data_IF_043825965748
#
_entry.id   IF_043825965748
#
_cell.length_a   1.000
_cell.length_b   1.000
_cell.length_c   1.000
_cell.angle_alpha   90.00
_cell.angle_beta   90.00
_cell.angle_gamma   90.00
#
_symmetry.space_group_name_H-M   'P 1'
#
loop_
_entity.id
_entity.type
_entity.pdbx_description
1 polymer ?
#
# COMPACT_ATOMS: atom_id res chain seq x y z
N UNK A 1 23.66 43.14 -33.64
CA UNK A 1 23.64 43.40 -32.39
C UNK A 1 22.83 42.28 -32.37
N UNK A 2 23.45 40.86 -31.76
CA UNK A 2 22.59 39.91 -31.15
C UNK A 2 21.67 40.61 -29.96
N UNK A 3 20.22 40.10 -29.69
CA UNK A 3 18.92 39.72 -28.89
C UNK A 3 19.33 38.79 -28.25
N UNK A 4 20.04 38.60 -27.49
CA UNK A 4 20.20 37.47 -26.86
C UNK A 4 18.48 36.95 -25.74
N UNK A 5 18.06 35.75 -26.25
CA UNK A 5 16.73 35.13 -26.11
C UNK A 5 17.32 34.85 -24.65
N UNK A 6 16.83 35.11 -23.36
CA UNK A 6 16.77 34.59 -22.00
C UNK A 6 15.87 33.53 -21.91
N UNK A 7 16.11 32.34 -21.93
CA UNK A 7 14.79 31.39 -21.38
C UNK A 7 14.09 32.01 -20.09
N UNK A 8 12.46 31.82 -20.34
CA UNK A 8 11.70 32.01 -19.48
C UNK A 8 12.04 30.88 -18.94
N UNK A 9 12.21 31.41 -17.38
CA UNK A 9 11.75 30.23 -16.35
C UNK A 9 10.22 29.98 -16.38
N UNK A 10 10.16 28.81 -16.30
CA UNK A 10 8.68 28.01 -16.31
C UNK A 10 8.11 28.53 -15.24
N UNK A 11 6.90 28.61 -14.97
CA UNK A 11 6.67 29.14 -13.78
C UNK A 11 6.72 27.84 -12.77
N UNK A 12 6.60 27.75 -11.53
CA UNK A 12 7.05 26.90 -10.45
C UNK A 12 5.38 26.44 -10.84
N UNK A 13 4.98 25.34 -11.13
CA UNK A 13 3.72 24.43 -11.13
C UNK A 13 3.22 24.35 -9.97
N UNK A 14 2.20 25.42 -9.37
CA UNK A 14 1.44 24.86 -7.83
C UNK A 14 1.61 23.21 -7.92
N UNK A 15 1.32 22.45 -6.54
CA UNK A 15 1.46 21.20 -6.94
C UNK A 15 0.14 20.91 -7.10
N UNK A 16 -0.56 19.94 -7.63
CA UNK A 16 -1.84 19.03 -8.44
C UNK A 16 -2.45 18.48 -6.82
N UNK A 17 -3.42 18.56 -6.59
CA UNK A 17 -3.49 18.37 -5.13
C UNK A 17 -3.18 16.60 -4.73
N UNK A 18 -3.51 16.04 -5.52
CA UNK A 18 -3.19 14.27 -5.94
C UNK A 18 -1.98 14.07 -5.74
N UNK A 19 -0.67 15.06 -6.29
CA UNK A 19 0.38 14.75 -6.09
C UNK A 19 1.27 14.45 -5.33
N UNK A 20 2.19 13.09 -5.45
CA UNK A 20 2.81 12.87 -3.92
C UNK A 20 3.72 13.52 -3.40
N UNK A 21 4.23 14.72 -4.08
CA UNK A 21 5.04 15.98 -3.43
C UNK A 21 4.21 16.41 -2.50
N UNK A 22 2.94 17.17 -3.29
CA UNK A 22 1.67 17.96 -2.76
C UNK A 22 1.52 17.49 -1.08
N UNK A 23 1.71 15.76 -0.84
CA UNK A 23 0.92 15.30 -0.15
C UNK A 23 2.85 15.11 1.11
N UNK A 24 3.42 15.59 0.64
CA UNK A 24 4.68 15.31 1.47
C UNK A 24 4.63 16.50 2.81
N UNK A 25 4.13 17.64 2.33
CA UNK A 25 3.58 18.79 3.41
C UNK A 25 2.43 18.39 4.23
N UNK A 26 2.17 17.08 4.26
CA UNK A 26 0.55 16.19 4.76
C UNK A 26 0.91 16.19 6.17
N UNK A 27 0.15 16.56 7.33
CA UNK A 27 0.45 15.59 8.52
C UNK A 27 -0.49 14.64 8.65
N UNK A 28 0.23 13.23 8.21
CA UNK A 28 -0.63 12.29 8.53
C UNK A 28 -0.82 11.70 9.80
N UNK A 29 -2.46 11.49 10.20
CA UNK A 29 -2.88 10.97 11.50
C UNK A 29 -3.01 9.27 11.55
N UNK A 30 -3.33 9.05 12.81
CA UNK A 30 -3.82 7.63 12.72
C UNK A 30 -4.19 7.09 14.41
N UNK A 31 -5.22 7.38 14.95
CA UNK A 31 -5.08 7.11 16.25
C UNK A 31 -6.62 6.19 16.76
N UNK A 32 -7.25 6.56 17.82
CA UNK A 32 -8.51 6.32 18.37
C UNK A 32 -8.89 4.62 17.63
N UNK A 33 -8.05 3.51 17.53
CA UNK A 33 -8.05 2.12 17.25
C UNK A 33 -8.68 1.44 17.92
N UNK A 34 -9.87 1.41 17.90
CA UNK A 34 -11.07 0.29 18.64
C UNK A 34 -10.94 -0.77 17.97
N UNK A 35 -10.97 -2.30 19.24
CA UNK A 35 -10.85 -3.85 19.12
C UNK A 35 -12.40 -4.24 19.41
N UNK A 36 -13.18 -4.49 18.81
CA UNK A 36 -14.55 -5.32 18.81
C UNK A 36 -14.54 -6.48 19.64
N UNK A 37 -15.21 -6.87 20.34
CA UNK A 37 -15.28 -8.46 20.54
C UNK A 37 -15.22 -9.27 19.27
N UNK A 38 -14.27 -10.72 19.94
CA UNK A 38 -14.14 -11.14 19.10
C UNK A 38 -15.38 -11.83 18.03
N UNK A 39 -15.36 -12.18 17.01
CA UNK A 39 -16.63 -12.76 16.25
C UNK A 39 -16.27 -14.12 15.34
N UNK A 40 -15.10 -14.62 15.73
CA UNK A 40 -14.12 -16.06 15.34
C UNK A 40 -12.89 -16.24 16.38
N UNK A 41 -12.67 -17.11 16.29
CA UNK A 41 -11.49 -17.64 16.93
C UNK A 41 -11.00 -19.27 16.29
N UNK A 42 -9.21 -19.11 16.83
CA UNK A 42 -8.99 -20.21 16.83
C UNK A 42 -8.40 -20.77 17.49
N UNK A 43 -7.27 -21.89 17.68
CA UNK A 43 -6.09 -22.46 19.01
C UNK A 43 -5.42 -21.67 18.95
N UNK A 44 -4.92 -20.67 18.05
CA UNK A 44 -4.17 -20.11 17.81
C UNK A 44 -3.98 -18.52 18.26
N UNK A 45 -5.57 -18.07 17.34
CA UNK A 45 -5.84 -16.59 17.29
C UNK A 45 -7.23 -16.29 17.40
N UNK A 46 -7.62 -15.09 17.76
CA UNK A 46 -8.41 -14.73 17.60
C UNK A 46 -8.94 -13.64 16.26
N UNK A 47 -10.29 -13.44 15.81
CA UNK A 47 -10.29 -12.37 14.90
C UNK A 47 -11.53 -11.25 15.46
N UNK A 48 -11.15 -9.87 15.22
CA UNK A 48 -12.14 -8.76 15.32
C UNK A 48 -12.38 -8.20 14.26
N UNK A 49 -13.38 -6.98 14.41
CA UNK A 49 -13.92 -6.20 13.57
C UNK A 49 -12.92 -4.57 14.49
N UNK A 50 -12.04 -3.70 13.67
CA UNK A 50 -11.53 -2.82 14.60
C UNK A 50 -12.48 -1.26 13.17
N UNK A 51 -11.88 -0.80 13.72
CA UNK A 51 -11.91 0.47 13.18
C UNK A 51 -11.10 1.88 14.31
N UNK A 52 -10.17 2.66 13.17
CA UNK A 52 -9.23 3.86 13.72
C UNK A 52 -10.07 5.13 12.78
N UNK A 53 -9.12 6.17 13.15
CA UNK A 53 -9.33 7.26 12.44
C UNK A 53 -7.67 7.53 11.70
N UNK A 54 -8.27 7.95 10.26
CA UNK A 54 -7.00 8.24 9.76
C UNK A 54 -7.21 9.53 8.76
N UNK A 55 -6.69 10.80 9.22
CA UNK A 55 -6.64 12.33 7.87
C UNK A 55 -8.60 12.20 8.08
N UNK A 56 -9.10 12.01 9.16
CA UNK A 56 -10.49 13.11 9.22
C UNK A 56 -11.52 11.31 8.44
N UNK A 57 -11.29 10.24 8.60
CA UNK A 57 -11.97 9.25 8.11
C UNK A 57 -11.67 8.08 8.96
N UNK A 58 -13.06 7.76 9.47
CA UNK A 58 -13.42 6.24 10.27
C UNK A 58 -12.94 5.32 9.06
N UNK A 59 -11.92 4.52 9.40
CA UNK A 59 -11.61 3.30 8.36
C UNK A 59 -11.57 1.97 9.28
N UNK A 60 -12.59 0.61 8.54
CA UNK A 60 -12.69 -0.43 9.14
C UNK A 60 -11.92 -1.05 8.68
N UNK A 61 -11.35 -2.14 9.80
CA UNK A 61 -10.78 -3.70 9.39
C UNK A 61 -10.83 -4.52 10.05
N UNK A 62 -10.18 -5.47 9.75
CA UNK A 62 -10.23 -6.65 10.79
C UNK A 62 -8.81 -6.51 11.39
N UNK A 63 -8.70 -7.14 12.67
CA UNK A 63 -7.09 -7.87 13.57
C UNK A 63 -7.62 -9.27 13.78
N UNK A 64 -6.71 -9.11 13.42
CA UNK A 64 -5.95 -10.94 13.83
C UNK A 64 -5.16 -11.03 15.25
N UNK A 65 -6.08 -11.27 16.33
CA UNK A 65 -4.97 -11.30 17.49
C UNK A 65 -4.56 -12.40 17.99
N UNK A 66 -3.24 -12.83 18.29
CA UNK A 66 -2.92 -13.84 18.80
C UNK A 66 -3.52 -14.40 20.02
N UNK A 67 -3.05 -15.60 20.43
CA UNK A 67 -3.20 -15.84 21.79
C UNK A 67 -2.29 -16.14 22.57
N UNK A 68 -1.92 -15.47 23.47
CA UNK A 68 -0.69 -15.46 24.38
C UNK A 68 -0.63 -13.79 25.03
N UNK A 69 0.25 -13.41 25.67
CA UNK A 69 0.43 -12.34 26.40
C UNK A 69 0.90 -11.11 25.65
N UNK A 70 1.48 -11.61 24.79
CA UNK A 70 2.31 -10.37 23.48
C UNK A 70 3.99 -9.72 24.22
N UNK A 71 3.63 -9.15 23.84
CA UNK A 71 3.57 -7.44 23.13
C UNK A 71 4.05 -8.52 21.66
N UNK A 72 3.26 -8.31 20.43
CA UNK A 72 2.88 -9.31 19.29
C UNK A 72 3.96 -8.41 18.10
N UNK A 73 4.72 -8.20 17.49
CA UNK A 73 4.63 -7.55 15.87
C UNK A 73 3.98 -7.45 15.09
N UNK A 74 3.61 -6.48 14.54
CA UNK A 74 1.76 -6.16 14.06
C UNK A 74 2.47 -6.30 12.18
N UNK A 75 1.69 -6.73 11.25
CA UNK A 75 1.54 -6.63 9.75
C UNK A 75 0.71 -6.24 9.37
N UNK A 76 0.61 -4.74 8.98
CA UNK A 76 -0.68 -4.18 8.15
C UNK A 76 -0.63 -4.52 6.88
N UNK A 77 -1.95 -5.18 6.49
CA UNK A 77 -2.29 -5.68 5.43
C UNK A 77 -3.07 -4.68 4.33
N UNK A 78 -2.32 -4.51 3.09
CA UNK A 78 -3.15 -3.82 2.20
C UNK A 78 -3.27 -4.15 1.13
N UNK A 79 -4.93 -4.92 0.39
CA UNK A 79 -5.17 -5.77 -0.31
C UNK A 79 -5.69 -5.37 -1.57
N UNK A 80 -5.63 -5.98 -2.42
CA UNK A 80 -5.60 -5.98 -3.97
C UNK A 80 -7.32 -4.98 -4.33
N UNK A 81 -6.98 -4.93 -5.66
CA UNK A 81 -8.48 -4.21 -6.01
C UNK A 81 -9.50 -5.29 -5.47
N UNK A 82 -10.84 -4.96 -5.15
CA UNK A 82 -12.00 -5.47 -5.37
C UNK A 82 -12.77 -4.41 -5.67
N UNK A 83 -13.77 -4.47 -6.07
CA UNK A 83 -15.18 -3.50 -6.02
C UNK A 83 -15.94 -3.57 -4.35
N UNK A 84 -16.14 -2.21 -4.32
CA UNK A 84 -16.44 -1.59 -3.05
C UNK A 84 -17.19 -1.84 -2.92
N UNK A 85 -18.53 -2.09 -4.19
CA UNK A 85 -19.56 -2.81 -3.79
C UNK A 85 -19.71 -4.28 -3.63
N UNK A 86 -19.02 -4.92 -3.82
CA UNK A 86 -19.00 -6.20 -3.50
C UNK A 86 -18.05 -7.02 -2.25
N UNK A 87 -17.14 -6.12 -1.92
CA UNK A 87 -16.47 -5.98 -0.93
C UNK A 87 -17.09 -5.84 0.52
N UNK A 88 -16.44 -7.21 1.04
CA UNK A 88 -16.57 -7.70 2.44
C UNK A 88 -15.22 -7.57 3.56
N UNK A 89 -15.47 -6.69 4.61
CA UNK A 89 -14.44 -6.69 5.40
C UNK A 89 -13.43 -7.70 5.56
N UNK A 90 -12.17 -7.46 5.39
CA UNK A 90 -11.20 -8.39 5.26
C UNK A 90 -11.20 -9.53 4.63
N UNK A 91 -11.52 -9.24 3.14
CA UNK A 91 -11.57 -10.25 2.04
C UNK A 91 -9.91 -9.37 1.26
N UNK A 92 -9.70 -10.49 0.23
CA UNK A 92 -8.46 -10.60 -0.47
C UNK A 92 -7.12 -11.21 0.61
N UNK A 93 -7.22 -11.20 2.00
CA UNK A 93 -6.01 -11.69 2.67
C UNK A 93 -6.03 -13.09 3.24
N UNK A 94 -7.34 -13.69 2.84
CA UNK A 94 -7.36 -14.43 4.62
C UNK A 94 -6.92 -15.70 4.81
N UNK A 95 -5.59 -16.26 3.91
CA UNK A 95 -4.82 -16.61 4.11
C UNK A 95 -3.52 -16.58 4.88
N UNK A 96 -3.58 -15.51 4.14
CA UNK A 96 -2.01 -14.30 4.86
C UNK A 96 -2.57 -14.22 6.40
N UNK A 97 -3.62 -13.68 6.31
CA UNK A 97 -3.84 -13.20 8.11
C UNK A 97 -4.03 -14.42 8.47
N UNK A 98 -4.62 -16.00 8.22
CA UNK A 98 -4.12 -16.96 9.26
C UNK A 98 -3.39 -17.39 9.68
N UNK A 99 -2.05 -17.47 8.37
CA UNK A 99 -0.77 -17.79 8.91
C UNK A 99 -0.36 -16.80 9.70
N UNK A 100 -0.22 -15.39 9.53
CA UNK A 100 0.76 -14.26 10.44
C UNK A 100 -0.24 -14.45 11.92
N UNK A 101 -1.35 -15.11 11.99
CA UNK A 101 -1.59 -15.35 13.54
C UNK A 101 -1.57 -16.72 14.02
N UNK A 102 -1.10 -17.79 13.30
CA UNK A 102 -0.81 -18.76 13.58
C UNK A 102 0.94 -18.51 13.98
N UNK A 103 1.47 -17.79 13.36
CA UNK A 103 2.95 -17.47 13.39
C UNK A 103 3.36 -16.25 14.48
N UNK A 104 2.44 -15.96 15.43
CA UNK A 104 2.35 -14.81 16.53
C UNK A 104 2.62 -13.31 16.18
N UNK A 105 2.04 -12.87 14.62
CA UNK A 105 1.62 -11.41 14.29
C UNK A 105 0.51 -10.84 14.86
N UNK A 106 0.77 -10.16 14.93
CA UNK A 106 -1.16 -9.50 14.92
C UNK A 106 -1.19 -9.06 13.26
N UNK A 107 -1.85 -9.25 12.75
CA UNK A 107 -2.39 -8.99 11.34
C UNK A 107 -3.90 -7.96 11.48
N UNK A 108 -3.29 -6.43 11.01
CA UNK A 108 -4.36 -5.60 11.05
C UNK A 108 -4.32 -5.40 9.54
N UNK A 109 -6.04 -6.28 8.81
CA UNK A 109 -6.66 -5.84 7.56
C UNK A 109 -6.96 -4.51 7.63
N UNK A 110 -6.71 -3.38 6.47
CA UNK A 110 -7.09 -2.39 6.24
C UNK A 110 -8.17 -2.80 4.99
N UNK A 111 -9.57 -1.84 5.61
CA UNK A 111 -10.88 -2.15 4.48
C UNK A 111 -10.30 -1.02 3.59
N UNK A 112 -9.62 -0.01 3.81
CA UNK A 112 -9.88 1.52 2.79
C UNK A 112 -11.19 1.96 3.18
N UNK A 113 -10.80 3.26 2.37
CA UNK A 113 -12.18 4.79 2.33
C UNK A 113 -12.64 3.62 1.24
N UNK A 114 -14.38 3.95 1.42
CA UNK A 114 -14.88 3.36 0.42
C UNK A 114 -15.70 1.98 0.49
N UNK A 115 -14.65 1.59 1.64
CA UNK A 115 -14.99 -0.05 1.60
C UNK A 115 -15.67 -0.57 2.49
N UNK A 116 -16.32 -1.54 3.06
CA UNK A 116 -16.85 -2.04 3.91
C UNK A 116 -17.49 -1.06 4.92
N UNK A 117 -17.49 -0.65 6.47
CA UNK A 117 -17.77 0.10 7.20
C UNK A 117 -17.06 1.21 7.00
N UNK A 118 -16.05 1.51 6.35
CA UNK A 118 -14.96 2.82 6.76
C UNK A 118 -15.97 4.42 5.79
N UNK A 119 -15.57 5.43 5.93
CA UNK A 119 -16.16 6.19 5.43
C UNK A 119 -16.43 6.73 4.33
N UNK A 120 -16.85 7.31 3.14
CA UNK A 120 -16.54 7.41 1.61
C UNK A 120 -16.31 8.68 1.69
N UNK A 121 -15.00 8.55 0.54
CA UNK A 121 -14.65 9.89 -0.34
C UNK A 121 -15.03 9.47 -1.59
N UNK A 122 -15.86 10.38 -2.26
CA UNK A 122 -16.38 10.55 -3.60
C UNK A 122 -15.05 10.73 -4.73
N UNK A 123 -13.94 11.48 -4.34
CA UNK A 123 -13.03 11.76 -4.56
C UNK A 123 -11.72 11.03 -4.93
N UNK A 124 -11.56 9.90 -4.29
CA UNK A 124 -10.62 8.75 -4.06
C UNK A 124 -10.12 7.95 -5.53
N UNK A 125 -10.88 7.88 -6.41
CA UNK A 125 -10.78 7.52 -7.40
C UNK A 125 -10.39 8.57 -8.32
N UNK A 126 -10.64 9.95 -8.67
CA UNK A 126 -10.31 10.88 -9.40
C UNK A 126 -8.71 10.65 -8.61
N UNK A 127 -8.58 10.83 -7.83
CA UNK A 127 -7.41 11.20 -6.93
C UNK A 127 -6.47 9.88 -6.93
N UNK A 128 -6.64 8.83 -7.91
CA UNK A 128 -5.46 7.63 -8.24
C UNK A 128 -5.22 6.79 -7.00
N UNK A 129 -7.00 7.25 -5.92
CA UNK A 129 -6.35 6.26 -5.12
C UNK A 129 -4.92 6.67 -3.96
N UNK A 130 -4.25 8.06 -4.38
CA UNK A 130 -3.53 7.92 -2.96
C UNK A 130 -4.49 8.20 -1.63
N UNK A 131 -5.56 8.10 -1.42
CA UNK A 131 -6.11 7.77 0.23
C UNK A 131 -5.97 6.31 0.84
N UNK A 132 -5.94 5.66 -0.26
CA UNK A 132 -5.63 4.47 0.29
C UNK A 132 -4.37 3.88 0.73
N UNK A 133 -3.19 5.13 0.43
CA UNK A 133 -1.78 4.71 0.68
C UNK A 133 -1.92 5.67 1.99
N UNK A 134 -3.05 6.65 2.59
CA UNK A 134 -3.23 7.44 3.92
C UNK A 134 -3.74 6.59 4.55
N UNK A 135 -4.53 5.96 4.46
CA UNK A 135 -5.64 5.04 5.41
C UNK A 135 -4.63 3.95 6.17
N UNK A 136 -3.30 3.50 5.41
CA UNK A 136 -2.38 2.34 5.84
C UNK A 136 -1.72 2.76 6.39
N UNK A 137 -1.23 4.52 6.01
CA UNK A 137 -0.30 5.33 7.50
C UNK A 137 -1.16 5.40 8.29
N UNK A 138 -2.14 5.79 8.31
CA UNK A 138 -3.23 5.63 9.39
C UNK A 138 -3.53 4.37 10.45
N UNK A 139 -3.32 3.64 9.19
CA UNK A 139 -3.07 1.61 10.47
C UNK A 139 -2.09 1.76 10.85
N UNK A 140 -1.07 2.07 10.73
CA UNK A 140 0.69 1.99 11.23
C UNK A 140 0.53 2.99 12.37
N UNK A 141 0.06 4.17 12.24
CA UNK A 141 0.02 5.66 13.16
C UNK A 141 -1.17 4.60 14.59
N UNK A 142 -1.93 4.54 14.29
CA UNK A 142 -3.45 3.78 15.13
C UNK A 142 -2.86 3.04 15.45
N UNK A 143 -2.01 2.02 15.17
CA UNK A 143 -0.98 0.89 16.16
C UNK A 143 -0.17 1.65 17.16
N UNK A 144 0.53 2.44 16.62
CA UNK A 144 1.88 2.76 17.05
C UNK A 144 1.49 3.79 18.58
N UNK A 145 -0.06 4.45 18.04
CA UNK A 145 -0.57 5.80 19.51
C UNK A 145 -1.55 4.42 20.31
N UNK A 146 -1.98 3.29 20.12
CA UNK A 146 -2.79 2.24 20.52
C UNK A 146 -2.46 2.44 22.26
N UNK A 147 -3.39 1.52 23.40
CA UNK A 147 -3.14 1.18 24.41
C UNK A 147 -3.18 -0.29 24.66
N UNK A 148 -2.95 -0.94 23.87
CA UNK A 148 -2.85 -2.31 23.81
C UNK A 148 -2.18 -2.64 23.55
N UNK A 149 -1.30 -3.95 25.06
CA UNK A 149 -0.24 -3.86 25.58
C UNK A 149 0.03 -5.19 24.71
N UNK A 150 -0.71 -5.93 24.55
CA UNK A 150 -0.39 -7.26 23.47
C UNK A 150 0.25 -6.97 21.92
N UNK A 151 0.32 -5.61 21.97
CA UNK A 151 0.75 -4.70 20.64
C UNK A 151 2.24 -4.54 20.55
N UNK A 152 3.36 -5.09 20.11
CA UNK A 152 4.80 -4.50 19.66
C UNK A 152 4.45 -2.97 18.76
N UNK A 153 4.26 -1.94 19.34
CA UNK A 153 4.24 -0.96 18.47
C UNK A 153 5.69 -0.31 17.92
N UNK A 154 6.86 -0.47 18.43
CA UNK A 154 8.16 -0.84 17.26
C UNK A 154 8.62 -1.56 16.44
N UNK A 155 7.67 -2.46 16.45
CA UNK A 155 6.97 -4.06 15.18
C UNK A 155 6.31 -3.65 14.22
N UNK A 156 6.25 -2.92 13.58
CA UNK A 156 4.91 -2.68 12.61
C UNK A 156 5.68 -2.55 10.95
N UNK A 157 5.28 -3.92 10.40
CA UNK A 157 5.49 -4.12 8.95
C UNK A 157 4.07 -3.63 7.89
N UNK A 158 4.79 -3.84 6.98
CA UNK A 158 3.56 -3.59 5.40
C UNK A 158 3.58 -4.35 4.63
N UNK A 159 2.75 -5.29 3.92
CA UNK A 159 2.11 -6.23 3.62
C UNK A 159 0.96 -5.61 2.44
N UNK A 160 1.67 -5.83 0.83
CA UNK A 160 0.89 -5.29 0.27
C UNK A 160 0.62 -6.11 -0.82
N UNK A 161 -1.10 -6.28 -1.66
CA UNK A 161 -0.89 -7.26 -2.98
C UNK A 161 -1.30 -6.38 -4.08
N UNK A 162 -1.12 -6.50 -5.13
CA UNK A 162 -1.61 -6.29 -6.58
C UNK A 162 -1.54 -4.58 -6.51
N UNK A 163 -3.11 -3.92 -6.46
CA UNK A 163 -2.87 -2.59 -6.11
C UNK A 163 -2.69 -2.55 -4.72
N UNK A 164 -3.02 -2.78 -3.43
CA UNK A 164 -2.33 -2.83 -2.02
C UNK A 164 -0.41 -2.77 -2.49
N UNK A 165 -0.27 -3.48 -3.06
CA UNK A 165 1.65 -3.15 -3.59
C UNK A 165 1.56 -1.80 -3.90
N UNK A 166 1.18 -1.45 -4.96
CA UNK A 166 1.46 -0.12 -5.45
C UNK A 166 1.04 1.20 -4.14
N UNK A 167 -0.02 0.73 -3.39
CA UNK A 167 -0.30 1.49 -1.92
C UNK A 167 0.86 1.58 -1.19
N UNK A 168 1.35 -0.13 -0.82
CA UNK A 168 2.16 0.54 -0.48
C UNK A 168 3.60 1.20 -0.54
N UNK A 169 4.16 1.23 -2.00
CA UNK A 169 4.84 2.24 -2.21
C UNK A 169 4.89 3.20 -2.01
N UNK A 170 3.04 3.98 -2.68
CA UNK A 170 3.03 5.18 -2.00
C UNK A 170 3.43 5.78 -0.23
N UNK A 171 2.61 4.96 0.21
CA UNK A 171 2.97 4.89 1.30
C UNK A 171 4.46 5.36 2.10
N UNK A 172 5.33 4.33 1.36
CA UNK A 172 6.85 3.99 2.04
C UNK A 172 7.29 5.77 1.64
N UNK A 173 6.73 6.31 -0.24
CA UNK A 173 7.11 7.39 -0.02
C UNK A 173 6.78 8.83 0.54
N UNK A 174 5.19 8.63 0.68
CA UNK A 174 4.15 9.81 1.65
C UNK A 174 5.25 9.81 3.00
N UNK A 175 5.22 8.87 3.92
CA UNK A 175 5.66 8.53 5.30
C UNK A 175 7.09 7.37 5.71
N UNK A 176 8.03 8.09 5.38
CA UNK A 176 9.29 7.10 5.64
C UNK A 176 9.90 6.81 6.93
N UNK A 177 10.12 5.93 7.56
CA UNK A 177 10.17 5.03 8.60
C UNK A 177 8.77 5.50 9.76
N UNK A 178 7.05 5.18 9.11
CA UNK A 178 6.51 4.63 9.53
C UNK A 178 5.94 3.06 9.91
N UNK A 179 6.99 2.39 8.26
CA UNK A 179 6.76 0.71 9.13
C UNK A 179 8.26 0.66 9.39
N UNK A 180 8.78 -0.59 9.62
CA UNK A 180 9.86 -1.21 9.83
C UNK A 180 10.11 -2.28 8.60
N UNK A 181 9.34 -2.04 8.07
CA UNK A 181 9.81 -3.28 6.88
C UNK A 181 8.48 -3.62 5.93
N UNK A 182 8.60 -3.43 4.57
CA UNK A 182 7.85 -3.65 3.83
C UNK A 182 8.14 -4.89 2.55
N UNK A 183 6.80 -5.39 2.58
CA UNK A 183 6.37 -6.81 1.47
C UNK A 183 5.48 -6.24 0.42
N UNK A 184 5.66 -6.94 -0.89
CA UNK A 184 4.58 -6.68 -1.77
C UNK A 184 4.51 -7.81 -2.60
N UNK A 185 3.72 -8.22 -2.75
CA UNK A 185 3.28 -9.51 -3.80
C UNK A 185 2.59 -9.00 -5.25
N UNK A 186 2.89 -9.52 -6.69
CA UNK A 186 2.39 -9.37 -7.72
C UNK A 186 1.65 -7.68 -8.07
N UNK A 187 2.71 -6.79 -7.22
CA UNK A 187 2.73 -5.14 -7.21
C UNK A 187 2.19 -4.75 -8.61
N UNK A 188 0.88 -3.83 -8.61
CA UNK A 188 0.98 -2.74 -10.00
C UNK A 188 2.17 -1.80 -9.98
N UNK A 189 1.66 -1.37 -10.97
CA UNK A 189 3.39 -0.35 -11.61
C UNK A 189 3.51 0.13 -10.92
N UNK A 190 4.38 1.31 -10.30
CA UNK A 190 5.13 2.24 -9.40
C UNK A 190 4.62 3.72 -10.53
N UNK A 191 4.52 3.60 -11.67
CA UNK A 191 3.98 4.76 -12.51
C UNK A 191 2.63 4.60 -12.91
N UNK A 192 2.38 5.67 -12.58
CA UNK A 192 0.57 5.98 -12.69
C UNK A 192 0.08 5.81 -13.49
N UNK A 193 0.28 5.82 -15.01
CA UNK A 193 -0.07 6.11 -16.28
C UNK A 193 0.17 4.58 -16.84
N UNK A 194 1.21 3.62 -16.14
CA UNK A 194 0.58 2.43 -16.13
C UNK A 194 -0.57 1.68 -15.95
N UNK A 195 -0.55 2.12 -14.44
CA UNK A 195 -2.08 1.61 -14.26
C UNK A 195 -3.38 2.38 -14.60
N UNK A 196 -3.46 3.68 -15.34
CA UNK A 196 -4.54 4.13 -15.70
C UNK A 196 -4.42 3.69 -17.02
N UNK A 197 -3.49 3.82 -17.95
CA UNK A 197 -3.88 3.12 -19.15
C UNK A 197 -4.38 1.49 -19.33
N UNK A 198 -3.62 0.78 -17.94
CA UNK A 198 -4.41 -0.39 -17.97
C UNK A 198 -5.81 -0.92 -17.45
N UNK A 199 -6.37 0.04 -16.31
CA UNK A 199 -7.40 -0.20 -15.81
C UNK A 199 -8.61 0.55 -15.87
N UNK A 200 -8.28 2.21 -15.77
CA UNK A 200 -8.88 3.51 -15.32
C UNK A 200 -9.29 3.88 -16.97
N UNK A 201 -8.63 3.69 -17.88
CA UNK A 201 -8.42 4.94 -19.34
C UNK A 201 -10.39 4.77 -19.45
N UNK A 202 -10.53 3.25 -19.53
CA UNK A 202 -12.11 3.05 -20.22
C UNK A 202 -12.84 2.40 -18.79
N UNK A 203 -12.74 2.85 -17.88
CA UNK A 203 -13.31 2.86 -16.43
C UNK A 203 -14.58 3.86 -16.99
N UNK A 204 -15.45 4.13 -17.38
CA UNK A 204 -16.54 5.23 -17.31
C UNK A 204 -17.49 5.60 -15.57
N UNK A 205 -17.78 6.50 -15.31
CA UNK A 205 -17.10 7.83 -15.66
C UNK A 205 -15.43 8.35 -15.38
N UNK A 206 -14.74 7.41 -14.44
CA UNK A 206 -13.58 7.45 -13.63
C UNK A 206 -12.64 8.10 -14.60
N UNK A 207 -12.22 7.23 -15.78
CA UNK A 207 -11.03 7.75 -16.76
C UNK A 207 -11.11 9.42 -17.71
N UNK A 208 -12.44 9.67 -17.68
CA UNK A 208 -12.91 10.74 -18.21
C UNK A 208 -12.92 12.26 -16.98
N UNK A 209 -12.77 11.67 -15.53
CA UNK A 209 -12.76 12.51 -14.89
C UNK A 209 -11.51 12.72 -14.58
N UNK A 210 -10.37 11.73 -14.41
CA UNK A 210 -9.16 11.63 -14.58
C UNK A 210 -8.51 12.72 -15.41
N UNK A 211 -8.85 12.35 -16.73
CA UNK A 211 -8.34 13.27 -18.31
C UNK A 211 -8.88 14.50 -18.20
N UNK A 212 -10.21 15.00 -17.45
CA UNK A 212 -10.74 16.10 -17.36
C UNK A 212 -9.78 16.88 -16.24
N UNK A 213 -8.90 16.37 -15.10
CA UNK A 213 -8.46 16.77 -14.00
C UNK A 213 -7.10 16.76 -14.20
N UNK A 214 -5.86 16.01 -15.17
CA UNK A 214 -4.97 15.95 -15.45
C UNK A 214 -4.24 16.21 -16.60
N UNK A 215 -5.23 15.89 -17.56
CA UNK A 215 -4.76 15.86 -19.00
C UNK A 215 -4.55 14.63 -19.34
N UNK A 216 -3.75 13.93 -20.84
CA UNK A 216 -3.29 12.89 -21.16
C UNK A 216 -2.10 12.98 -20.39
N UNK A 217 -1.47 11.48 -20.28
CA UNK A 217 0.50 11.60 -20.09
C UNK A 217 0.75 12.41 -21.11
N UNK A 218 0.51 12.68 -22.40
CA UNK A 218 1.10 12.75 -23.35
C UNK A 218 1.34 14.32 -23.22
N UNK A 219 -0.01 14.96 -22.81
CA UNK A 219 -0.15 16.40 -22.88
C UNK A 219 0.46 17.23 -21.42
N UNK A 220 0.29 16.30 -20.34
CA UNK A 220 0.77 17.01 -19.15
C UNK A 220 1.66 15.46 -18.18
N UNK A 221 2.89 15.37 -18.93
CA UNK A 221 3.53 14.41 -18.25
C UNK A 221 4.19 14.84 -16.88
N UNK A 222 4.40 16.04 -16.71
CA UNK A 222 4.76 16.61 -15.30
C UNK A 222 3.19 16.06 -14.24
N UNK A 223 2.55 16.19 -14.49
CA UNK A 223 1.11 15.57 -13.50
C UNK A 223 1.28 14.32 -12.95
N UNK A 224 1.67 13.54 -14.56
CA UNK A 224 1.78 11.38 -14.09
C UNK A 224 3.23 11.48 -13.37
N UNK A 225 4.14 12.35 -13.98
CA UNK A 225 5.45 12.19 -13.28
C UNK A 225 5.24 12.19 -11.52
N UNK A 226 4.65 13.11 -10.77
CA UNK A 226 3.95 13.56 -9.76
C UNK A 226 3.26 12.73 -8.97
N UNK A 227 2.73 12.22 -9.77
CA UNK A 227 1.61 10.89 -9.37
C UNK A 227 1.98 9.91 -9.25
N UNK A 228 3.28 9.23 -9.69
CA UNK A 228 4.13 8.17 -9.81
C UNK A 228 5.44 7.94 -8.57
N UNK A 229 4.80 6.71 -7.95
CA UNK A 229 5.79 6.98 -6.12
C UNK A 229 7.00 6.41 -6.66
N UNK A 230 7.39 5.89 -8.19
CA UNK A 230 8.66 5.69 -8.42
C UNK A 230 10.08 6.63 -8.41
N UNK A 231 9.22 7.78 -8.80
CA UNK A 231 9.98 9.36 -8.59
C UNK A 231 10.52 9.70 -7.73
N UNK A 232 9.86 8.93 -6.30
CA UNK A 232 10.62 8.87 -4.95
C UNK A 232 11.02 8.31 -4.08
N UNK A 233 11.55 7.19 -4.60
CA UNK A 233 12.56 5.87 -4.18
C UNK A 233 13.20 6.16 -3.33
N UNK A 234 13.96 7.51 -3.87
CA UNK A 234 15.41 8.01 -2.45
C UNK A 234 14.27 8.63 -1.38
N UNK A 235 12.88 7.96 -0.94
CA UNK A 235 12.69 8.59 0.31
C UNK A 235 12.42 7.54 1.00
N UNK A 236 12.56 5.96 0.62
CA UNK A 236 12.22 5.06 1.37
C UNK A 236 13.48 4.38 1.79
N UNK A 237 12.74 4.43 3.18
CA UNK A 237 14.13 3.87 4.29
C UNK A 237 14.24 2.38 4.48
N UNK A 238 12.74 1.99 4.32
CA UNK A 238 12.74 0.80 5.20
C UNK A 238 13.04 -0.09 3.80
N UNK A 239 13.58 -1.88 4.85
CA UNK A 239 13.57 -2.58 3.73
C UNK A 239 12.80 -3.36 2.85
N UNK A 240 12.50 -3.40 1.67
CA UNK A 240 11.45 -3.95 1.19
C UNK A 240 11.55 -5.39 0.23
N UNK A 241 10.78 -6.40 0.75
CA UNK A 241 10.91 -7.48 -0.27
C UNK A 241 9.62 -7.48 -1.14
N UNK A 242 10.43 -7.64 -2.46
CA UNK A 242 9.18 -8.04 -3.18
C UNK A 242 9.65 -9.43 -3.95
N UNK A 243 8.19 -9.50 -4.47
CA UNK A 243 7.84 -11.63 -4.91
C UNK A 243 6.43 -11.11 -6.10
N UNK A 244 7.23 -11.81 -7.18
CA UNK A 244 6.44 -11.42 -8.39
C UNK A 244 6.46 -12.82 -9.17
N UNK A 245 5.10 -12.94 -9.91
CA UNK A 245 5.09 -14.62 -11.01
C UNK A 245 5.45 -14.30 -12.45
N UNK A 246 6.19 -15.24 -12.92
CA UNK A 246 6.42 -14.60 -14.37
C UNK A 246 5.76 -14.75 -15.12
N UNK A 247 4.70 -15.48 -15.04
CA UNK A 247 3.24 -15.53 -16.00
C UNK A 247 2.44 -14.50 -15.20
N UNK A 248 2.42 -13.33 -14.49
CA UNK A 248 1.36 -12.72 -13.90
C UNK A 248 0.65 -11.92 -15.13
N UNK A 249 -0.78 -12.34 -15.07
CA UNK A 249 -1.57 -12.04 -16.11
C UNK A 249 -2.09 -10.24 -15.80
N UNK A 250 -2.41 -10.34 -14.87
CA UNK A 250 -2.81 -8.46 -14.02
C UNK A 250 -1.85 -7.98 -13.91
N UNK A 251 -0.74 -8.13 -13.06
CA UNK A 251 0.48 -7.05 -13.26
C UNK A 251 1.92 -7.59 -13.99
N UNK A 252 1.91 -7.16 -14.92
CA UNK A 252 3.14 -7.53 -15.75
C UNK A 252 4.28 -7.54 -15.20
N UNK A 253 5.25 -8.88 -15.01
CA UNK A 253 6.78 -8.90 -14.97
C UNK A 253 7.70 -7.86 -14.95
N UNK A 254 7.42 -7.01 -16.54
CA UNK A 254 8.41 -5.66 -16.62
C UNK A 254 8.27 -4.78 -15.61
N UNK A 255 6.80 -4.70 -15.43
CA UNK A 255 6.37 -3.99 -14.04
C UNK A 255 7.85 -3.82 -12.65
N UNK A 256 6.98 -5.28 -12.26
CA UNK A 256 8.51 -5.46 -10.95
C UNK A 256 9.63 -5.18 -11.51
N UNK A 257 10.20 -5.80 -12.25
CA UNK A 257 11.80 -5.37 -13.27
C UNK A 257 11.93 -4.10 -12.95
N UNK A 258 11.32 -3.42 -13.45
CA UNK A 258 11.85 -1.75 -13.58
C UNK A 258 11.47 -1.20 -12.06
N UNK A 259 10.44 -1.85 -11.38
CA UNK A 259 10.01 -1.24 -9.47
C UNK A 259 11.86 -1.57 -9.16
N UNK A 260 11.76 -2.92 -8.96
CA UNK A 260 13.01 -3.33 -8.54
C UNK A 260 14.63 -2.46 -8.65
N UNK A 261 15.03 -2.25 -10.37
CA UNK A 261 15.63 -1.49 -10.91
C UNK A 261 15.81 -0.07 -10.46
N UNK A 262 14.47 0.02 -10.22
CA UNK A 262 14.49 1.62 -9.66
C UNK A 262 14.78 1.77 -7.80
N UNK A 263 14.50 1.12 -7.05
CA UNK A 263 14.90 0.64 -5.94
C UNK A 263 16.29 0.54 -5.73
N UNK A 264 16.57 0.09 -6.56
CA UNK A 264 18.47 -0.08 -6.26
C UNK A 264 19.05 0.51 -6.57
N UNK A 265 18.57 1.46 -7.63
CA UNK A 265 19.31 2.83 -8.05
C UNK A 265 18.96 4.17 -6.88
N UNK A 266 17.96 3.88 -5.97
CA UNK A 266 17.59 4.87 -5.62
C UNK A 266 18.44 4.32 -4.01
N UNK A 267 19.22 3.20 -3.83
CA UNK A 267 19.93 2.89 -2.27
C UNK A 267 18.97 2.15 -1.46
N UNK A 268 17.58 1.66 -1.97
CA UNK A 268 17.07 0.81 -1.00
C UNK A 268 17.15 -0.42 -0.78
N UNK A 269 17.38 -1.10 0.47
CA UNK A 269 17.48 -2.45 0.96
C UNK A 269 15.83 -3.15 0.50
N UNK A 270 16.50 -4.10 -0.70
CA UNK A 270 15.39 -4.73 -1.78
C UNK A 270 15.81 -6.18 -2.03
N UNK A 271 15.03 -6.73 -1.63
CA UNK A 271 15.06 -8.68 -2.01
C UNK A 271 14.35 -8.88 -2.97
N UNK A 272 14.45 -8.71 -3.99
CA UNK A 272 13.93 -9.43 -5.32
C UNK A 272 13.44 -10.70 -5.67
N UNK A 273 12.41 -11.28 -5.49
CA UNK A 273 12.06 -13.04 -6.03
C UNK A 273 10.85 -13.02 -6.64
N UNK A 274 11.28 -13.57 -8.16
CA UNK A 274 10.71 -14.00 -8.96
C UNK A 274 10.36 -15.60 -9.02
N UNK A 275 9.00 -15.57 -9.40
CA UNK A 275 8.78 -17.13 -9.46
C UNK A 275 8.69 -17.40 -10.48
N UNK A 276 9.23 -18.55 -11.38
CA UNK A 276 9.31 -18.41 -13.10
C UNK A 276 7.65 -19.58 -13.02
N UNK A 277 7.07 -18.85 -13.95
CA UNK A 277 6.04 -19.44 -14.42
C UNK A 277 4.29 -19.45 -13.63
N UNK A 278 4.69 -18.95 -12.12
CA UNK A 278 3.79 -18.53 -11.32
C UNK A 278 2.58 -17.40 -12.14
N UNK A 279 1.16 -17.24 -11.89
CA UNK A 279 0.52 -16.17 -11.89
C UNK A 279 0.49 -15.41 -10.97
N UNK A 280 -0.77 -14.65 -10.98
CA UNK A 280 -0.81 -13.49 -10.19
C UNK A 280 -1.29 -13.75 -8.71
N UNK A 281 -1.90 -14.93 -8.59
CA UNK A 281 -2.37 -15.36 -6.94
C UNK A 281 -1.29 -16.38 -6.54
N UNK A 282 -0.19 -16.45 -7.07
CA UNK A 282 0.71 -17.79 -7.11
C UNK A 282 0.22 -18.63 -5.90
N UNK A 283 -0.64 -19.45 -6.78
CA UNK A 283 -1.58 -20.74 -5.43
C UNK A 283 -0.55 -21.70 -5.39
N UNK A 284 0.35 -22.41 -6.47
CA UNK A 284 1.20 -22.99 -6.47
C UNK A 284 2.43 -22.75 -5.56
N UNK A 285 3.29 -22.07 -5.57
CA UNK A 285 3.98 -21.08 -4.79
C UNK A 285 3.70 -20.40 -3.40
N UNK A 286 2.51 -20.27 -2.94
CA UNK A 286 2.15 -20.23 -1.90
C UNK A 286 2.83 -20.39 -0.60
N UNK A 287 3.05 -21.70 -0.17
CA UNK A 287 4.16 -22.47 0.65
C UNK A 287 5.42 -21.50 0.94
N UNK A 288 6.22 -21.65 -0.36
CA UNK A 288 7.21 -21.16 -0.43
C UNK A 288 7.74 -19.64 -0.21
N UNK A 289 6.55 -18.71 -0.92
CA UNK A 289 6.64 -17.51 -0.66
C UNK A 289 6.49 -16.61 1.00
N UNK A 290 5.68 -17.36 1.54
CA UNK A 290 4.81 -17.23 2.44
C UNK A 290 6.11 -17.56 3.47
N UNK A 291 6.90 -18.39 3.19
CA UNK A 291 7.94 -18.86 4.46
C UNK A 291 9.52 -17.66 3.96
N UNK A 292 9.10 -17.03 2.82
CA UNK A 292 10.16 -15.84 2.42
C UNK A 292 10.07 -14.55 3.27
N UNK A 293 8.14 -14.66 3.16
CA UNK A 293 7.99 -13.58 4.27
C UNK A 293 8.17 -13.62 5.51
N UNK A 294 8.01 -14.45 5.87
CA UNK A 294 8.48 -15.25 7.15
C UNK A 294 10.02 -14.94 8.15
N UNK A 295 10.65 -15.07 6.53
CA UNK A 295 12.54 -15.07 6.86
C UNK A 295 12.72 -13.40 6.96
N UNK A 296 12.43 -12.90 6.17
CA UNK A 296 12.03 -11.35 6.00
C UNK A 296 11.65 -10.72 7.25
N UNK A 297 10.44 -10.90 7.56
CA UNK A 297 9.90 -10.47 8.98
C UNK A 297 10.70 -10.95 10.07
N UNK A 298 11.07 -12.35 10.44
CA UNK A 298 12.06 -12.48 11.26
C UNK A 298 13.22 -11.82 10.83
N UNK A 299 13.78 -11.15 9.74
CA UNK A 299 14.90 -10.50 10.48
C UNK A 299 14.63 -9.14 10.45
N UNK A 300 13.45 -8.11 10.25
CA UNK A 300 13.41 -6.99 10.30
C UNK A 300 12.86 -6.42 11.33
N UNK A 301 11.84 -7.53 12.12
CA UNK A 301 11.08 -7.01 13.51
C UNK A 301 11.64 -7.51 14.88
N UNK A 302 13.20 -7.39 14.30
CA UNK A 302 13.96 -8.35 15.81
C UNK A 302 13.77 -7.10 17.44
#
# INVERSE_FOLDING_TARGET
MLLAIMPVAAAPISPIGSSIPAAFARQYSGDDLKVGKAFSSSAKYTRHRVTYESGGFTISGIMIKPRGLGPFPVVVLAHGYIDPATYWSGQGFRREQDWLGNKGYVALHVDYRNHAQSDNDPKNDVSMRLGYAEDVIGAALAVKSSQYSYIDKNKVALLGRSMGGGVAFQALVLQPGVFDAAITYASTSTLAEDNFNKWQRNNYPIGDQILKEYGTPKENPIAWQSMSSRNYFSRITEPVLMIHGTKDESCDISWARATNAALEKSGVDVTYIEYPGAPHYMFGEWSDSIRQVGLFLKKNLR
#
